data_IF_410752452763
#
_entry.id   IF_410752452763
#
_cell.length_a   1.000
_cell.length_b   1.000
_cell.length_c   1.000
_cell.angle_alpha   90.00
_cell.angle_beta   90.00
_cell.angle_gamma   90.00
#
_symmetry.space_group_name_H-M   'P 1'
#
loop_
_entity.id
_entity.type
_entity.pdbx_description
1 polymer ?
#
# COMPACT_ATOMS: atom_id res chain seq x y z
N UNK A 1 1.22 13.36 -14.87
CA UNK A 1 1.52 12.02 -15.20
C UNK A 1 2.73 11.13 -16.24
N UNK A 2 3.55 10.41 -15.47
CA UNK A 2 4.09 9.98 -16.43
C UNK A 2 3.88 8.38 -16.97
N UNK A 3 3.65 7.87 -18.29
CA UNK A 3 3.66 6.88 -19.02
C UNK A 3 4.82 5.81 -19.34
N UNK A 4 5.04 4.56 -18.61
CA UNK A 4 6.32 4.20 -19.37
C UNK A 4 4.99 2.55 -19.67
N UNK A 5 6.10 2.45 -21.26
CA UNK A 5 5.55 0.95 -21.65
C UNK A 5 6.39 0.05 -21.12
N UNK A 6 6.42 -0.70 -20.35
CA UNK A 6 6.80 -2.17 -19.67
C UNK A 6 7.10 -3.05 -20.62
N UNK A 7 5.82 -3.79 -21.60
CA UNK A 7 5.63 -4.61 -22.38
C UNK A 7 4.69 -4.28 -23.71
N UNK A 8 4.55 -5.24 -24.60
CA UNK A 8 3.19 -5.05 -25.37
C UNK A 8 2.16 -4.86 -24.68
N UNK A 9 2.16 -5.51 -23.27
CA UNK A 9 1.11 -5.67 -22.67
C UNK A 9 0.96 -4.73 -21.49
N UNK A 10 1.77 -4.36 -20.74
CA UNK A 10 1.91 -3.76 -19.60
C UNK A 10 1.99 -2.46 -20.05
N UNK A 11 1.59 -1.12 -18.99
CA UNK A 11 1.90 0.26 -18.85
C UNK A 11 1.94 0.73 -17.23
N UNK A 12 3.18 1.08 -17.07
CA UNK A 12 3.44 1.13 -15.59
C UNK A 12 2.92 3.13 -15.54
N UNK A 13 2.43 3.25 -14.90
CA UNK A 13 1.56 4.65 -14.48
C UNK A 13 1.80 5.23 -13.46
N UNK A 14 2.39 6.27 -13.12
CA UNK A 14 3.33 7.41 -12.09
C UNK A 14 2.33 8.32 -12.17
N UNK A 15 2.08 9.21 -11.54
CA UNK A 15 1.92 10.72 -10.88
C UNK A 15 3.02 11.43 -10.94
N UNK A 16 2.59 12.72 -12.00
CA UNK A 16 3.98 13.71 -11.85
C UNK A 16 4.29 14.24 -10.03
N UNK A 17 3.82 13.91 -9.58
CA UNK A 17 4.26 14.44 -8.10
C UNK A 17 3.60 13.48 -7.09
N UNK A 18 4.49 12.13 -6.48
CA UNK A 18 4.30 11.33 -5.50
C UNK A 18 3.67 11.93 -4.33
N UNK A 19 2.75 11.77 -3.62
CA UNK A 19 2.15 12.47 -2.43
C UNK A 19 1.67 11.08 -1.66
N UNK A 20 2.33 10.39 -1.10
CA UNK A 20 2.01 9.49 -0.36
C UNK A 20 1.07 9.18 0.91
N UNK A 21 -0.18 10.00 0.89
CA UNK A 21 -0.88 10.07 1.07
C UNK A 21 -2.34 10.01 0.13
N UNK A 22 -2.26 10.29 -1.13
CA UNK A 22 -3.23 11.00 -2.17
C UNK A 22 -3.20 10.05 -3.45
N UNK A 23 -2.10 9.59 -4.02
CA UNK A 23 -1.66 8.86 -4.77
C UNK A 23 -0.71 7.90 -5.16
N UNK A 24 -0.64 6.98 -5.69
CA UNK A 24 0.48 6.06 -6.34
C UNK A 24 -0.01 5.50 -7.92
N UNK A 25 1.41 5.17 -7.83
CA UNK A 25 1.80 4.39 -9.40
C UNK A 25 0.93 3.46 -9.56
N UNK A 26 0.00 2.78 -10.49
CA UNK A 26 -0.67 1.20 -10.66
C UNK A 26 -0.07 1.01 -12.14
N UNK A 27 -0.61 -0.10 -12.58
CA UNK A 27 -0.80 -0.46 -14.03
C UNK A 27 -1.90 -0.65 -14.83
N UNK A 28 -1.28 -0.44 -16.40
CA UNK A 28 -2.73 -0.90 -17.46
C UNK A 28 -2.30 -2.13 -18.32
N UNK A 29 -3.32 -2.98 -18.36
CA UNK A 29 -2.75 -4.78 -18.88
C UNK A 29 -3.78 -4.46 -19.57
N UNK A 30 -3.17 -4.65 -20.81
CA UNK A 30 -3.53 -5.05 -22.19
C UNK A 30 -4.09 -6.76 -22.51
N UNK A 31 -5.35 -7.23 -21.52
CA UNK A 31 -5.35 -8.90 -21.55
C UNK A 31 -7.19 -8.70 -22.97
N UNK A 32 -7.58 -10.26 -22.25
CA UNK A 32 -8.77 -9.90 -22.88
C UNK A 32 -10.28 -8.75 -22.60
N UNK A 33 -9.92 -8.78 -21.46
CA UNK A 33 -10.11 -7.71 -20.87
C UNK A 33 -9.19 -6.71 -20.51
N UNK A 34 -9.22 -5.37 -20.82
CA UNK A 34 -8.40 -4.46 -20.85
C UNK A 34 -7.99 -4.01 -18.54
N UNK A 35 -7.30 -4.23 -18.03
CA UNK A 35 -7.37 -4.23 -16.60
C UNK A 35 -6.41 -2.79 -16.14
N UNK A 36 -7.10 -2.24 -14.98
CA UNK A 36 -6.29 -0.85 -14.54
C UNK A 36 -6.24 -1.78 -13.07
N UNK A 37 -4.56 -1.56 -12.50
CA UNK A 37 -4.67 -1.99 -11.18
C UNK A 37 -3.83 -0.47 -10.44
N UNK A 38 -4.51 -0.41 -8.97
CA UNK A 38 -4.30 1.27 -8.39
C UNK A 38 -4.26 2.10 -8.88
N UNK A 39 -3.69 2.18 -10.20
CA UNK A 39 -3.44 3.73 -10.66
C UNK A 39 -4.09 5.31 -10.34
N UNK A 40 -3.79 5.50 -9.13
CA UNK A 40 -4.44 6.64 -8.75
C UNK A 40 -3.05 7.99 -8.42
N UNK A 41 -3.68 9.21 -9.98
CA UNK A 41 -2.70 10.17 -9.75
C UNK A 41 -3.77 11.28 -9.25
N UNK A 42 -4.45 11.25 -8.51
CA UNK A 42 -5.66 12.27 -7.68
C UNK A 42 -6.82 12.23 -8.90
N UNK A 43 -7.87 12.98 -8.43
CA UNK A 43 -9.02 12.52 -9.26
C UNK A 43 -9.12 12.70 -10.69
N UNK A 44 -8.57 13.80 -10.93
CA UNK A 44 -8.66 14.95 -12.63
C UNK A 44 -8.44 13.96 -13.66
N UNK A 45 -7.06 13.65 -12.86
CA UNK A 45 -6.18 12.79 -14.05
C UNK A 45 -6.19 11.05 -13.94
N UNK A 46 -6.92 10.76 -12.80
CA UNK A 46 -7.29 9.35 -12.63
C UNK A 46 -8.61 8.98 -13.60
N UNK A 47 -9.53 10.09 -13.57
CA UNK A 47 -11.09 10.02 -14.34
C UNK A 47 -10.50 10.00 -15.96
N UNK A 48 -9.60 11.30 -16.04
CA UNK A 48 -9.23 10.95 -17.28
C UNK A 48 -8.59 10.02 -18.26
N UNK A 49 -7.68 9.17 -17.63
CA UNK A 49 -7.03 8.39 -17.95
C UNK A 49 -8.21 6.75 -17.88
N UNK A 50 -9.04 6.92 -17.36
CA UNK A 50 -10.21 5.96 -17.30
C UNK A 50 -10.83 6.06 -18.71
N UNK A 51 -11.43 7.51 -19.11
CA UNK A 51 -11.92 7.72 -20.07
C UNK A 51 -11.62 7.64 -21.32
N UNK A 52 -10.07 7.91 -21.55
CA UNK A 52 -9.22 7.47 -22.15
C UNK A 52 -9.22 5.81 -22.64
N UNK A 53 -8.49 5.04 -21.74
CA UNK A 53 -8.66 3.52 -21.65
C UNK A 53 -9.71 2.48 -21.83
N UNK A 54 -10.66 3.16 -21.03
CA UNK A 54 -12.20 2.31 -20.83
C UNK A 54 -11.75 1.38 -20.41
N UNK A 55 -10.73 0.90 -19.29
CA UNK A 55 -10.24 -0.08 -18.66
C UNK A 55 -12.10 -0.92 -18.39
N UNK A 56 -12.24 -2.37 -18.66
CA UNK A 56 -13.38 -2.96 -18.10
C UNK A 56 -13.04 -3.80 -17.42
N UNK A 57 -12.12 -3.94 -16.25
CA UNK A 57 -11.88 -4.23 -15.02
C UNK A 57 -11.01 -2.86 -14.05
N UNK A 58 -11.28 -3.08 -12.65
CA UNK A 58 -10.78 -2.12 -12.50
C UNK A 58 -10.02 -2.83 -10.85
N UNK A 59 -8.89 -2.92 -10.39
CA UNK A 59 -8.20 -3.51 -9.36
C UNK A 59 -7.77 -2.40 -8.40
N UNK A 60 -7.87 -2.74 -6.58
CA UNK A 60 -7.05 -2.06 -5.77
C UNK A 60 -6.13 -3.17 -5.19
N UNK A 61 -4.88 -3.03 -5.09
CA UNK A 61 -4.12 -4.02 -3.98
C UNK A 61 -4.64 -3.93 -2.68
N UNK A 62 -5.02 -2.51 -1.86
CA UNK A 62 -5.41 -3.13 -0.39
C UNK A 62 -6.31 -1.44 -0.19
N UNK A 63 -6.87 -1.45 0.52
CA UNK A 63 -7.58 -0.20 1.34
C UNK A 63 -6.84 0.89 1.42
N UNK A 64 -5.68 1.13 1.53
CA UNK A 64 -5.44 2.52 1.66
C UNK A 64 -5.99 3.68 0.75
N UNK A 65 -6.10 5.08 1.33
CA UNK A 65 -6.44 6.29 0.88
C UNK A 65 -5.95 6.17 -0.54
N UNK A 66 -4.64 6.15 -0.62
CA UNK A 66 -3.90 6.59 -1.53
C UNK A 66 -4.18 5.43 -2.96
N UNK A 67 -5.00 4.50 -2.30
CA UNK A 67 -4.65 3.37 -3.43
C UNK A 67 -6.45 2.90 -3.96
N UNK A 68 -7.26 3.59 -2.56
CA UNK A 68 -8.61 3.17 -3.11
C UNK A 68 -9.95 4.13 -3.32
N UNK A 69 -8.93 6.11 -2.96
CA UNK A 69 -9.95 7.03 -3.02
C UNK A 69 -10.61 7.14 -4.90
N UNK A 70 -9.97 7.32 -5.72
CA UNK A 70 -10.36 6.70 -6.80
C UNK A 70 -11.20 5.81 -7.27
N UNK A 71 -11.51 5.50 -6.24
CA UNK A 71 -12.76 3.83 -6.85
C UNK A 71 -13.51 3.70 -6.56
N UNK A 72 -13.87 5.19 -5.59
CA UNK A 72 -15.46 5.36 -4.91
C UNK A 72 -16.19 5.86 -6.03
N UNK A 73 -15.37 6.78 -6.80
CA UNK A 73 -16.16 7.53 -7.84
C UNK A 73 -16.52 6.50 -9.33
N UNK A 74 -15.81 5.47 -9.22
CA UNK A 74 -15.72 4.67 -10.63
C UNK A 74 -16.95 4.41 -11.44
N UNK A 75 -17.89 4.18 -10.47
CA UNK A 75 -19.37 4.02 -11.58
C UNK A 75 -19.43 5.24 -12.21
N UNK A 76 -19.01 6.70 -12.05
CA UNK A 76 -19.83 7.51 -12.63
C UNK A 76 -18.83 8.00 -13.63
N UNK A 77 -17.74 7.49 -13.88
CA UNK A 77 -16.37 7.51 -15.05
C UNK A 77 -16.65 6.45 -16.19
N UNK A 78 -16.92 5.37 -15.70
CA UNK A 78 -16.28 3.75 -16.00
C UNK A 78 -17.43 2.55 -16.15
N UNK A 79 -17.72 2.12 -16.75
CA UNK A 79 -18.70 0.87 -16.80
C UNK A 79 -17.66 -0.76 -16.26
N UNK A 80 -16.70 0.11 -15.40
CA UNK A 80 -15.40 -1.22 -15.45
C UNK A 80 -16.32 -1.98 -14.03
N UNK A 81 -16.05 -3.55 -13.83
CA UNK A 81 -16.42 -3.55 -12.36
C UNK A 81 -14.94 -3.56 -11.42
N UNK A 82 -15.01 -3.31 -10.61
CA UNK A 82 -14.21 -3.09 -9.24
C UNK A 82 -13.89 -4.14 -8.69
N UNK A 83 -12.97 -4.77 -8.59
CA UNK A 83 -12.45 -5.75 -7.10
C UNK A 83 -11.54 -5.36 -6.34
N UNK A 84 -12.19 -5.76 -5.49
CA UNK A 84 -11.00 -5.54 -3.92
C UNK A 84 -11.09 -6.63 -3.02
N UNK A 85 -9.84 -6.39 -2.08
CA UNK A 85 -9.65 -7.72 -1.57
C UNK A 85 -10.88 -8.07 -0.34
N UNK A 86 -10.91 -8.97 -0.19
CA UNK A 86 -12.27 -9.66 0.24
C UNK A 86 -11.99 -9.39 2.05
N UNK A 87 -11.31 -9.19 2.65
CA UNK A 87 -10.78 -9.02 3.96
C UNK A 87 -10.60 -7.53 4.57
N UNK A 88 -10.71 -6.89 3.00
CA UNK A 88 -10.86 -5.54 3.59
C UNK A 88 -11.77 -5.06 2.78
N UNK A 89 -12.97 -5.17 2.78
CA UNK A 89 -14.35 -4.41 2.16
C UNK A 89 -15.07 -3.33 3.05
N UNK A 90 -14.96 -4.45 4.54
CA UNK A 90 -15.66 -3.15 5.34
C UNK A 90 -14.47 -2.38 5.43
N UNK A 91 -13.22 -2.03 5.64
CA UNK A 91 -12.19 -0.34 5.16
C UNK A 91 -12.53 0.72 4.39
N UNK A 92 -13.33 -0.15 2.93
CA UNK A 92 -14.20 0.75 2.10
C UNK A 92 -15.46 0.86 1.77
N UNK A 93 -16.42 0.38 2.77
CA UNK A 93 -17.89 0.33 2.64
C UNK A 93 -18.87 1.24 4.29
N UNK A 94 -17.39 1.40 5.03
CA UNK A 94 -17.96 1.58 6.17
C UNK A 94 -16.99 2.89 6.56
N UNK A 95 -16.99 4.02 7.14
CA UNK A 95 -15.99 4.85 7.07
C UNK A 95 -15.82 5.05 8.74
N UNK A 96 -16.92 4.51 9.84
CA UNK A 96 -16.79 3.77 10.87
C UNK A 96 -15.75 2.90 11.55
N UNK A 97 -16.01 1.34 10.46
CA UNK A 97 -15.17 0.58 10.60
C UNK A 97 -13.77 0.98 10.16
N UNK A 98 -13.37 1.80 9.18
CA UNK A 98 -12.37 2.59 8.83
C UNK A 98 -11.48 3.38 9.72
N UNK A 99 -12.25 4.10 10.62
CA UNK A 99 -12.12 4.84 11.32
C UNK A 99 -11.33 4.23 12.85
N UNK A 100 -12.41 3.45 13.38
CA UNK A 100 -11.69 2.40 14.08
C UNK A 100 -10.68 1.68 13.95
N UNK A 101 -10.46 0.92 13.08
CA UNK A 101 -9.23 -0.15 12.75
C UNK A 101 -7.85 0.39 11.87
N UNK A 102 -7.80 2.49 11.93
CA UNK A 102 -6.47 3.08 11.58
C UNK A 102 -6.47 3.93 12.94
N UNK A 103 -7.46 5.11 13.41
CA UNK A 103 -7.05 6.01 14.07
C UNK A 103 -7.82 5.65 15.60
N UNK A 104 -9.04 4.81 15.34
CA UNK A 104 -9.68 4.67 16.75
C UNK A 104 -9.05 4.73 18.29
N UNK A 105 -7.80 4.02 18.62
CA UNK A 105 -7.47 4.01 20.04
C UNK A 105 -6.49 5.36 20.66
N UNK A 106 -6.00 6.44 19.03
CA UNK A 106 -5.26 7.24 19.06
C UNK A 106 -6.36 8.55 19.17
N UNK A 107 -5.76 9.86 20.29
CA UNK A 107 -6.23 11.34 19.92
C UNK A 107 -6.84 11.81 18.63
N UNK A 108 -6.07 11.68 17.69
CA UNK A 108 -5.83 12.07 16.27
C UNK A 108 -7.01 11.30 15.24
N UNK A 109 -8.36 10.21 16.36
CA UNK A 109 -9.05 9.96 15.41
C UNK A 109 -10.50 10.85 14.93
N UNK A 110 -10.90 12.18 15.48
CA UNK A 110 -11.44 13.37 14.84
C UNK A 110 -11.25 13.92 13.44
N UNK A 111 -9.39 14.33 14.28
CA UNK A 111 -8.73 14.95 12.75
C UNK A 111 -8.93 14.32 11.97
N UNK A 112 -8.46 12.66 12.21
CA UNK A 112 -7.99 11.69 10.86
C UNK A 112 -9.57 11.71 10.21
N UNK A 113 -10.46 11.68 10.91
CA UNK A 113 -12.14 11.26 10.08
C UNK A 113 -12.24 12.63 8.75
N UNK A 114 -12.00 14.15 9.78
CA UNK A 114 -12.69 14.89 9.01
C UNK A 114 -11.13 15.31 7.44
N UNK A 115 -9.94 14.88 8.22
CA UNK A 115 -8.79 14.75 7.10
C UNK A 115 -9.22 13.60 5.57
N UNK A 116 -10.05 12.92 6.32
CA UNK A 116 -10.18 11.47 5.22
C UNK A 116 -11.65 11.65 4.72
N UNK A 117 -12.14 12.95 5.43
CA UNK A 117 -13.65 12.98 4.53
C UNK A 117 -13.06 14.32 3.37
N UNK A 118 -12.49 15.43 3.97
CA UNK A 118 -11.52 16.22 3.10
C UNK A 118 -10.94 15.65 1.96
N UNK A 119 -10.51 14.49 1.70
CA UNK A 119 -9.61 14.07 0.57
C UNK A 119 -11.06 13.50 -0.42
N UNK A 120 -12.59 12.95 0.08
CA UNK A 120 -13.46 12.93 -0.71
C UNK A 120 -13.97 11.50 -0.67
N UNK A 121 -12.88 10.72 1.00
CA UNK A 121 -13.81 9.52 0.91
C UNK A 121 -15.41 9.04 1.15
N UNK A 122 -15.96 8.11 0.76
CA UNK A 122 -17.04 8.34 0.65
C UNK A 122 -17.18 6.30 0.75
N UNK A 123 -18.14 6.24 1.21
CA UNK A 123 -18.36 4.47 1.22
C UNK A 123 -18.45 3.86 -0.28
N UNK A 124 -17.81 2.49 -0.41
CA UNK A 124 -17.73 1.87 -1.69
C UNK A 124 -19.62 1.41 -1.97
N UNK A 125 -19.87 1.08 -3.07
CA UNK A 125 -21.48 0.57 -3.23
C UNK A 125 -20.85 -0.38 -4.16
N UNK A 126 -20.43 -0.45 -5.18
CA UNK A 126 -20.54 -1.26 -6.44
C UNK A 126 -19.37 -1.92 -6.43
N UNK A 127 -19.19 -3.52 -5.75
CA UNK A 127 -17.65 -4.07 -6.47
C UNK A 127 -17.76 -5.62 -6.50
N UNK A 128 -17.17 -5.95 -6.63
CA UNK A 128 -16.73 -7.72 -6.16
C UNK A 128 -15.75 -7.70 -5.14
N UNK A 129 -15.59 -8.94 -4.72
CA UNK A 129 -14.24 -9.50 -4.05
C UNK A 129 -13.29 -10.35 -4.47
N UNK A 130 -12.14 -10.25 -4.20
CA UNK A 130 -11.34 -10.96 -4.84
C UNK A 130 -10.84 -11.49 -3.26
N UNK A 131 -9.76 -13.08 -3.43
CA UNK A 131 -9.28 -13.50 -2.50
C UNK A 131 -7.98 -14.54 -3.47
N UNK A 132 -7.26 -14.62 -2.29
CA UNK A 132 -5.99 -15.99 -3.04
C UNK A 132 -6.81 -17.23 -3.75
N UNK A 133 -7.64 -17.15 -4.07
CA UNK A 133 -8.03 -18.36 -4.85
C UNK A 133 -9.03 -17.58 -6.11
N UNK A 134 -8.82 -16.42 -6.29
CA UNK A 134 -9.90 -15.80 -7.25
C UNK A 134 -8.63 -16.06 -8.54
N UNK A 135 -9.13 -16.47 -9.53
CA UNK A 135 -8.75 -16.50 -10.65
C UNK A 135 -9.07 -15.62 -12.01
N UNK A 136 -8.46 -14.55 -12.90
CA UNK A 136 -8.67 -13.86 -13.77
C UNK A 136 -8.76 -14.73 -15.51
N UNK A 137 -8.86 -15.78 -15.19
CA UNK A 137 -8.46 -16.50 -16.27
C UNK A 137 -9.59 -16.87 -17.60
N UNK A 138 -10.56 -16.08 -17.46
CA UNK A 138 -11.21 -15.59 -17.84
C UNK A 138 -11.41 -14.62 -18.73
N UNK A 139 -11.00 -13.39 -18.25
CA UNK A 139 -11.02 -11.64 -18.30
C UNK A 139 -9.25 -11.46 -18.50
N UNK A 140 -8.06 -11.90 -17.84
CA UNK A 140 -6.58 -11.75 -17.69
C UNK A 140 -6.23 -12.84 -17.07
N UNK A 141 -5.81 -13.58 -18.18
CA UNK A 141 -5.23 -15.01 -17.65
C UNK A 141 -3.77 -15.21 -17.39
N UNK A 142 -3.29 -13.44 -17.62
CA UNK A 142 -1.61 -13.36 -17.78
C UNK A 142 -1.72 -13.13 -16.37
N UNK A 143 -2.53 -12.67 -15.38
CA UNK A 143 -2.61 -11.77 -14.20
C UNK A 143 -2.50 -13.21 -13.07
N UNK A 144 -1.44 -13.67 -12.09
CA UNK A 144 -1.78 -14.42 -10.73
C UNK A 144 -1.31 -13.14 -9.76
N UNK A 145 -2.45 -13.75 -8.57
CA UNK A 145 -2.57 -12.61 -7.45
C UNK A 145 -1.59 -14.04 -6.57
N UNK A 146 -1.37 -12.67 -5.58
CA UNK A 146 -0.47 -12.95 -4.60
C UNK A 146 -0.75 -12.23 -3.18
N UNK A 147 -1.14 -13.04 -2.41
CA UNK A 147 -1.52 -12.13 -1.10
C UNK A 147 -0.03 -12.08 -0.59
N UNK A 148 0.16 -10.79 -0.13
CA UNK A 148 1.05 -10.45 0.63
C UNK A 148 0.73 -9.71 2.13
N UNK A 149 0.34 -9.89 2.68
CA UNK A 149 -0.43 -9.94 4.00
C UNK A 149 0.75 -8.78 5.00
N UNK A 150 0.43 -7.66 5.99
CA UNK A 150 0.92 -7.18 6.88
C UNK A 150 1.45 -5.72 6.99
N UNK A 151 1.04 -5.33 5.26
CA UNK A 151 1.09 -3.93 4.99
C UNK A 151 -0.15 -3.48 5.45
N UNK A 152 -1.15 -4.31 5.07
CA UNK A 152 -2.74 -4.38 5.54
C UNK A 152 -3.33 -6.02 5.43
N UNK A 153 -4.20 -6.23 6.24
CA UNK A 153 -4.90 -7.37 6.32
C UNK A 153 -4.79 -8.24 5.33
N UNK A 154 -4.79 -8.19 4.16
CA UNK A 154 -4.98 -8.57 2.77
C UNK A 154 -4.45 -7.62 1.85
N UNK A 155 -2.94 -7.34 2.04
CA UNK A 155 -2.34 -6.87 0.66
C UNK A 155 -2.23 -7.33 -0.51
N UNK A 156 -2.02 -7.15 -1.63
CA UNK A 156 -1.95 -8.47 -2.81
C UNK A 156 -1.26 -7.89 -3.88
N UNK A 157 0.19 -8.83 -4.24
CA UNK A 157 0.67 -7.92 -4.87
C UNK A 157 -0.07 -8.93 -6.74
N UNK A 158 0.57 -8.39 -7.51
CA UNK A 158 0.34 -9.38 -9.10
C UNK A 158 1.37 -9.77 -9.97
N UNK A 159 1.76 -10.57 -9.80
CA UNK A 159 2.73 -11.85 -10.70
C UNK A 159 2.22 -11.90 -12.16
N UNK A 160 3.01 -11.62 -13.26
CA UNK A 160 3.12 -12.01 -14.63
C UNK A 160 4.26 -13.16 -14.75
N UNK A 161 3.82 -14.29 -14.70
CA UNK A 161 4.76 -15.45 -14.72
C UNK A 161 5.78 -15.77 -15.93
N UNK A 162 5.43 -14.85 -17.36
CA UNK A 162 5.32 -15.02 -18.80
C UNK A 162 6.20 -14.01 -18.75
N UNK A 163 5.87 -12.87 -18.34
CA UNK A 163 6.78 -11.71 -18.29
C UNK A 163 7.89 -11.79 -17.31
N UNK A 164 7.33 -12.42 -16.14
CA UNK A 164 8.65 -12.39 -15.02
C UNK A 164 8.47 -10.91 -14.19
N UNK A 165 7.64 -10.27 -14.67
CA UNK A 165 7.39 -8.88 -13.84
C UNK A 165 6.28 -9.02 -12.60
N UNK A 166 6.41 -8.44 -11.67
CA UNK A 166 5.64 -8.00 -10.62
C UNK A 166 5.23 -6.92 -10.44
N UNK A 167 4.28 -6.45 -9.76
CA UNK A 167 3.64 -5.41 -9.58
C UNK A 167 3.34 -5.71 -7.47
N UNK A 168 3.98 -4.77 -6.97
CA UNK A 168 4.34 -5.58 -5.61
C UNK A 168 3.36 -4.58 -4.68
N UNK A 169 2.75 -3.85 -5.11
CA UNK A 169 1.93 -2.97 -4.19
C UNK A 169 2.78 -1.96 -3.43
N UNK A 170 2.60 -1.77 -2.04
CA UNK A 170 3.28 -1.23 -1.36
C UNK A 170 4.02 -2.36 -0.34
N UNK A 171 5.08 -3.29 -1.00
CA UNK A 171 5.92 -3.90 -0.44
C UNK A 171 7.44 -3.27 0.35
N UNK A 172 7.43 -1.64 0.02
CA UNK A 172 8.42 -1.32 0.93
C UNK A 172 9.68 -1.29 0.24
N UNK A 173 9.79 -1.02 -1.12
CA UNK A 173 10.50 -1.03 -1.83
C UNK A 173 10.62 0.31 -2.82
N UNK A 174 10.59 1.48 -1.57
CA UNK A 174 10.84 2.31 -1.53
C UNK A 174 12.41 3.13 -0.80
N UNK A 175 12.73 4.67 -0.82
CA UNK A 175 13.60 4.37 0.24
C UNK A 175 13.77 4.12 1.41
N UNK A 176 12.29 4.20 2.27
CA UNK A 176 11.94 4.27 3.22
C UNK A 176 11.70 2.99 3.91
N UNK A 177 11.72 1.92 2.78
CA UNK A 177 11.84 0.38 3.27
C UNK A 177 10.16 0.09 3.82
N UNK A 178 9.43 -0.77 4.20
CA UNK A 178 8.23 -1.26 4.54
C UNK A 178 7.43 -0.18 5.92
N UNK A 179 6.39 0.37 5.04
CA UNK A 179 5.37 0.93 5.77
C UNK A 179 4.49 0.16 6.55
N UNK A 180 3.90 0.57 7.89
CA UNK A 180 3.25 -0.21 8.67
C UNK A 180 2.82 0.34 9.96
N UNK A 181 1.92 1.91 9.83
CA UNK A 181 1.76 2.71 10.37
C UNK A 181 0.24 2.75 11.06
N UNK A 182 -0.81 1.33 10.39
CA UNK A 182 -1.77 1.17 11.09
C UNK A 182 -1.98 0.04 12.37
N UNK A 183 -3.01 0.25 13.12
CA UNK A 183 -2.99 -0.60 14.21
C UNK A 183 -3.02 -2.54 13.37
N UNK A 184 -3.75 -2.57 12.50
CA UNK A 184 -3.76 -3.80 11.68
C UNK A 184 -2.98 -4.24 10.42
N UNK A 185 -1.71 -3.57 10.40
CA UNK A 185 -0.35 -4.08 10.40
C UNK A 185 0.15 -5.03 11.01
N UNK A 186 1.57 -5.59 10.85
CA UNK A 186 1.56 -6.87 11.09
C UNK A 186 3.48 -6.99 10.68
N UNK A 187 4.50 -6.68 11.28
CA UNK A 187 5.64 -7.03 10.80
C UNK A 187 6.55 -8.17 10.31
N UNK A 188 5.59 -8.89 10.76
CA UNK A 188 6.14 -10.96 10.99
C UNK A 188 5.45 -11.06 9.60
N UNK A 189 4.34 -10.78 9.11
CA UNK A 189 3.61 -11.11 7.88
C UNK A 189 4.29 -10.75 6.74
N UNK A 190 4.76 -9.15 7.15
CA UNK A 190 5.42 -8.26 5.94
C UNK A 190 6.43 -8.92 5.51
N UNK A 191 7.39 -9.42 6.68
CA UNK A 191 9.09 -10.21 6.75
C UNK A 191 7.92 -11.64 5.58
N UNK A 192 7.46 -12.51 6.21
CA UNK A 192 6.78 -13.79 5.43
C UNK A 192 6.16 -13.24 3.86
N UNK A 193 5.47 -12.23 4.04
CA UNK A 193 5.47 -12.02 2.21
C UNK A 193 6.41 -11.24 1.31
N UNK A 194 7.49 -10.71 2.17
CA UNK A 194 8.92 -10.28 1.49
C UNK A 194 9.18 -11.54 1.23
N UNK A 195 9.78 -12.86 1.64
CA UNK A 195 10.32 -13.97 1.67
C UNK A 195 9.49 -14.68 0.29
N UNK A 196 8.42 -14.69 0.55
CA UNK A 196 7.58 -15.45 -0.53
C UNK A 196 7.67 -14.54 -1.75
N UNK A 197 7.49 -13.20 -1.83
CA UNK A 197 7.86 -12.66 -3.40
C UNK A 197 9.38 -12.78 -3.84
N UNK A 198 10.39 -12.86 -2.87
CA UNK A 198 11.68 -13.29 -2.91
C UNK A 198 12.16 -14.79 -4.08
N UNK A 199 11.26 -15.73 -3.63
CA UNK A 199 10.99 -17.21 -4.08
C UNK A 199 10.42 -16.81 -5.38
N UNK A 200 10.20 -15.93 -5.98
CA UNK A 200 9.63 -15.95 -7.03
C UNK A 200 10.98 -15.18 -8.54
N UNK A 201 10.65 -16.26 -9.70
CA UNK A 201 11.17 -16.09 -10.60
C UNK A 201 11.18 -14.53 -11.51
N UNK A 202 11.21 -13.27 -10.89
CA UNK A 202 11.03 -12.02 -10.96
C UNK A 202 12.66 -11.47 -11.73
N UNK A 203 11.75 -10.98 -13.16
CA UNK A 203 13.35 -9.71 -13.80
C UNK A 203 12.66 -8.48 -13.56
N UNK A 204 11.66 -7.89 -13.26
CA UNK A 204 11.13 -6.68 -13.11
C UNK A 204 10.37 -6.48 -12.02
N UNK A 205 10.58 -5.29 -11.20
CA UNK A 205 9.21 -5.09 -10.05
C UNK A 205 8.70 -3.89 -10.40
N UNK A 206 7.52 -3.56 -11.04
CA UNK A 206 6.77 -2.34 -10.61
C UNK A 206 6.38 -2.15 -9.41
N UNK A 207 6.46 -0.84 -8.40
CA UNK A 207 6.09 -0.47 -7.38
C UNK A 207 4.99 0.74 -7.08
N UNK A 208 4.21 0.29 -6.08
CA UNK A 208 3.43 1.62 -6.28
C UNK A 208 4.04 3.31 -5.86
N UNK A 209 5.36 3.14 -4.98
CA UNK A 209 5.96 3.94 -4.56
C UNK A 209 7.05 4.07 -4.60
N UNK A 210 7.73 3.13 -4.96
CA UNK A 210 9.03 3.13 -5.23
C UNK A 210 9.81 3.22 -7.28
N UNK A 211 8.84 3.58 -7.50
CA UNK A 211 8.81 3.16 -9.47
C UNK A 211 9.04 1.71 -9.64
N UNK A 212 10.20 1.76 -10.74
CA UNK A 212 10.74 0.63 -11.57
C UNK A 212 12.03 0.07 -10.92
N UNK A 213 12.39 -1.69 -10.32
CA UNK A 213 13.22 -1.85 -10.00
C UNK A 213 13.78 -3.49 -11.07
N UNK A 214 15.01 -2.70 -11.56
CA UNK A 214 15.48 -3.56 -12.93
C UNK A 214 16.28 -4.89 -12.64
N UNK A 215 17.03 -4.23 -11.72
CA UNK A 215 18.60 -4.97 -10.95
C UNK A 215 18.56 -5.61 -9.80
N UNK A 216 19.51 -6.81 -9.49
CA UNK A 216 19.75 -7.02 -7.90
C UNK A 216 18.46 -7.04 -7.19
N UNK A 217 17.17 -7.67 -8.15
CA UNK A 217 16.00 -7.56 -7.24
C UNK A 217 16.44 -8.33 -5.97
N UNK A 218 16.96 -9.26 -5.46
CA UNK A 218 16.96 -10.07 -3.99
C UNK A 218 17.45 -8.61 -3.50
N UNK A 219 18.88 -7.86 -3.81
CA UNK A 219 19.11 -7.43 -2.81
C UNK A 219 18.41 -5.70 -2.38
N UNK A 220 17.34 -5.80 -3.51
CA UNK A 220 15.85 -5.16 -3.01
C UNK A 220 14.97 -5.49 -2.04
N UNK A 221 14.81 -6.80 -1.46
CA UNK A 221 13.89 -7.41 -0.77
C UNK A 221 14.74 -7.24 0.39
N UNK A 222 16.08 -7.98 0.61
CA UNK A 222 17.35 -7.91 1.91
C UNK A 222 17.17 -6.26 2.05
N UNK A 223 17.06 -5.33 1.31
CA UNK A 223 16.83 -3.82 2.29
C UNK A 223 15.93 -4.26 2.77
N UNK A 224 14.54 -3.91 2.28
CA UNK A 224 13.56 -4.25 3.33
C UNK A 224 13.16 -4.43 3.85
N UNK A 225 13.88 -6.18 4.26
CA UNK A 225 14.01 -6.73 5.40
C UNK A 225 14.86 -6.21 6.43
N UNK A 226 15.96 -5.48 6.28
CA UNK A 226 17.23 -5.04 6.46
C UNK A 226 16.80 -3.38 7.45
N UNK A 227 15.79 -2.64 6.84
CA UNK A 227 14.83 -1.79 6.88
C UNK A 227 14.01 -1.82 8.75
N UNK A 228 13.44 -3.06 8.36
CA UNK A 228 12.70 -3.24 9.76
C UNK A 228 13.50 -4.19 10.94
N UNK A 229 14.96 -4.44 10.78
CA UNK A 229 15.44 -4.75 11.54
C UNK A 229 16.49 -4.04 12.21
N UNK A 230 16.40 -2.93 11.10
CA UNK A 230 17.58 -1.96 11.84
C UNK A 230 16.32 -0.79 12.69
N UNK A 231 15.44 -0.57 12.52
CA UNK A 231 14.34 -0.24 13.38
C UNK A 231 14.42 -0.89 14.63
N UNK A 232 14.06 -2.08 14.42
CA UNK A 232 13.84 -2.79 15.74
C UNK A 232 15.61 -2.60 16.69
N UNK A 233 16.80 -3.09 16.11
CA UNK A 233 17.68 -3.41 16.81
C UNK A 233 17.81 -1.76 17.83
N UNK A 234 17.48 -0.53 16.97
CA UNK A 234 17.36 1.07 17.12
C UNK A 234 16.52 1.40 18.27
N UNK A 235 15.32 0.59 18.59
CA UNK A 235 14.79 0.58 19.42
C UNK A 235 15.35 0.21 20.54
N UNK A 236 15.53 -1.10 20.71
CA UNK A 236 16.49 -2.18 21.72
C UNK A 236 17.44 -1.15 22.25
N UNK A 237 18.54 -1.30 21.01
CA UNK A 237 19.56 -0.22 21.77
C UNK A 237 19.51 0.83 22.30
N UNK A 238 18.57 1.68 22.23
CA UNK A 238 18.02 3.32 22.97
C UNK A 238 17.30 2.66 24.27
N UNK A 239 16.63 1.50 24.18
CA UNK A 239 15.95 1.23 25.48
C UNK A 239 16.65 0.64 26.55
N UNK A 240 18.21 -0.08 25.77
CA UNK A 240 19.28 -0.35 26.81
C UNK A 240 19.61 0.49 27.28
N UNK A 241 20.16 2.34 26.36
CA UNK A 241 20.25 3.34 26.84
C UNK A 241 19.85 3.75 28.11
N UNK A 242 18.53 3.07 28.59
CA UNK A 242 18.03 4.09 29.57
C UNK A 242 17.04 5.07 28.76
N UNK A 243 16.31 5.33 27.40
CA UNK A 243 15.28 6.03 26.80
C UNK A 243 14.25 5.39 27.47
N UNK A 244 13.10 6.52 27.72
CA UNK A 244 11.64 6.09 27.99
C UNK A 244 11.07 5.98 26.55
N UNK A 245 9.78 5.08 25.87
CA UNK A 245 9.21 5.03 24.83
C UNK A 245 8.79 6.17 24.54
N UNK A 246 8.67 7.14 25.23
CA UNK A 246 8.14 8.95 24.87
C UNK A 246 9.43 9.54 23.86
N UNK A 247 10.28 9.15 24.80
CA UNK A 247 11.68 10.05 23.87
C UNK A 247 11.96 9.13 22.42
N UNK A 248 11.93 7.73 22.33
CA UNK A 248 12.26 7.16 21.75
C UNK A 248 11.08 7.44 20.29
N UNK A 249 9.60 7.43 20.31
CA UNK A 249 8.34 8.04 19.23
C UNK A 249 9.05 9.55 18.77
N UNK A 250 9.57 10.20 20.33
CA UNK A 250 10.21 11.89 20.00
C UNK A 250 10.89 11.77 18.37
N UNK A 251 11.96 11.24 19.30
CA UNK A 251 12.74 11.36 17.88
C UNK A 251 12.66 10.47 16.41
N UNK A 252 11.85 9.73 16.91
CA UNK A 252 11.27 8.63 15.43
C UNK A 252 11.71 7.37 15.65
N UNK A 253 10.53 6.58 15.22
CA UNK A 253 10.80 5.49 14.78
C UNK A 253 11.11 4.91 13.42
N UNK A 254 9.90 6.16 12.90
CA UNK A 254 9.97 5.64 11.18
C UNK A 254 10.10 7.36 10.58
N UNK A 255 9.77 8.18 11.29
CA UNK A 255 9.75 9.75 10.65
C UNK A 255 10.39 10.27 11.97
N UNK A 256 11.62 10.82 10.74
CA UNK A 256 12.07 11.86 11.88
C UNK A 256 11.66 12.89 11.36
N UNK A 257 12.28 14.55 12.03
CA UNK A 257 11.64 15.64 11.98
C UNK A 257 10.49 16.03 12.02
N UNK A 258 9.79 15.11 12.15
CA UNK A 258 8.30 15.29 12.63
C UNK A 258 7.54 16.78 13.06
N UNK A 259 8.67 17.56 14.20
CA UNK A 259 8.40 18.91 14.35
C UNK A 259 8.58 19.61 13.39
N UNK A 260 9.07 19.73 12.15
CA UNK A 260 9.26 20.53 11.29
C UNK A 260 7.98 20.52 10.29
N UNK A 261 7.15 19.45 10.38
CA UNK A 261 5.78 19.33 9.82
C UNK A 261 4.65 20.28 10.45
N UNK A 262 3.81 20.78 9.62
CA UNK A 262 2.61 21.59 9.95
C UNK A 262 1.16 20.64 10.50
N UNK A 263 0.53 21.23 11.13
CA UNK A 263 -0.96 20.30 11.88
C UNK A 263 -1.74 20.42 10.36
N UNK A 264 -2.25 19.22 9.78
CA UNK A 264 -2.59 17.81 10.92
C UNK A 264 -1.45 16.97 11.29
N UNK A 265 -1.00 17.23 9.97
CA UNK A 265 0.14 15.99 9.21
C UNK A 265 1.22 15.91 10.65
N UNK A 266 1.61 16.26 11.39
CA UNK A 266 2.46 16.38 12.32
C UNK A 266 1.84 15.49 13.41
N UNK A 267 0.53 15.88 13.89
CA UNK A 267 -0.36 15.02 14.71
C UNK A 267 -0.40 13.38 14.09
N UNK A 268 -0.34 13.14 12.82
CA UNK A 268 -0.31 12.36 12.10
C UNK A 268 0.27 11.02 11.99
N UNK A 269 1.90 11.59 11.80
CA UNK A 269 3.80 11.27 11.89
C UNK A 269 3.63 10.92 13.37
N UNK A 270 2.98 11.64 14.71
CA UNK A 270 3.30 11.33 15.73
C UNK A 270 2.46 10.03 16.26
N UNK A 271 1.10 9.68 15.99
CA UNK A 271 0.55 8.73 16.07
C UNK A 271 1.31 7.12 15.44
N UNK A 272 1.47 7.79 14.01
CA UNK A 272 1.87 6.63 13.20
C UNK A 272 3.33 6.09 13.57
N UNK A 273 4.23 6.67 14.37
CA UNK A 273 5.36 6.48 14.73
C UNK A 273 4.96 5.64 16.53
N UNK A 274 3.80 6.30 16.74
CA UNK A 274 3.68 5.41 18.22
C UNK A 274 3.01 3.78 17.71
N UNK A 275 2.51 3.86 17.20
CA UNK A 275 1.79 2.32 16.17
C UNK A 275 2.98 1.59 15.94
N UNK A 276 3.90 2.03 15.02
CA UNK A 276 5.13 1.18 14.68
C UNK A 276 6.06 0.71 15.89
N UNK A 277 6.22 2.19 16.72
CA UNK A 277 7.08 1.18 18.20
C UNK A 277 6.56 0.55 19.29
N UNK A 278 4.90 0.19 19.25
CA UNK A 278 3.82 -0.61 19.87
C UNK A 278 4.41 -1.95 18.54
N UNK A 279 3.97 -1.70 17.44
CA UNK A 279 4.16 -3.29 16.57
C UNK A 279 5.75 -4.06 16.79
N UNK A 280 6.83 -3.04 17.44
CA UNK A 280 7.78 -3.85 17.80
C UNK A 280 8.40 -3.89 18.98
N UNK A 281 7.01 -3.00 19.92
CA UNK A 281 7.58 -3.86 21.75
C UNK A 281 6.76 -5.01 21.56
N UNK A 282 5.61 -5.38 21.23
CA UNK A 282 5.32 -6.51 21.02
C UNK A 282 6.19 -7.94 20.28
N UNK A 283 6.28 -7.49 19.17
CA UNK A 283 7.74 -8.26 18.83
C UNK A 283 9.01 -8.60 19.63
N UNK A 284 9.35 -8.20 20.49
CA UNK A 284 10.68 -7.76 21.46
C UNK A 284 10.04 -8.65 23.01
N UNK A 285 8.81 -8.30 23.09
CA UNK A 285 7.75 -9.01 24.30
C UNK A 285 7.84 -10.51 23.80
N UNK A 286 7.47 -11.30 22.87
CA UNK A 286 7.28 -12.22 22.76
C UNK A 286 8.91 -12.78 21.77
N UNK A 287 9.90 -12.42 21.87
CA UNK A 287 11.25 -12.93 21.07
C UNK A 287 12.10 -13.18 23.12
N UNK A 288 11.63 -12.52 23.95
CA UNK A 288 12.17 -12.69 24.96
C UNK A 288 11.86 -13.85 26.21
#
# INVERSE_FOLDING_TARGET
MKRTKITNKIDYVEPDSMTNFTSCAGIIVQSKKKVMIDVNMGAKETYGLMEEEKPEIAIITHYHLDHSLWARHLNSFSDAVLFIPEHEAQYLTSLDFFMEHTAGPFSIAEKWKDFTISLGYTELKNYECYNEQTTFKDMAPEIVLIETPGHSPSHTSFYFPDEKILFSGDMGLDQFGPWYGWTDCNIKQIAESILRLDGLAVNLILTSHGGVRKKEIQKEWVKCIHHLWQREENIILKLEAGMTKKDIIRQGVFFSDKEKVKEPMQSFLKAWDTIMYNHHEDLIKEGG
#
